data_IF_847104211976
#
_entry.id   IF_847104211976
#
_cell.length_a   1.000
_cell.length_b   1.000
_cell.length_c   1.000
_cell.angle_alpha   90.00
_cell.angle_beta   90.00
_cell.angle_gamma   90.00
#
_symmetry.space_group_name_H-M   'P 1'
#
loop_
_entity.id
_entity.type
_entity.pdbx_description
1 polymer ?
#
# COMPACT_ATOMS: atom_id res chain seq x y z
N UNK A 1 43.61 11.70 -7.10
CA UNK A 1 43.16 12.78 -6.16
C UNK A 1 43.38 12.33 -4.74
N UNK A 2 43.54 13.54 -3.82
CA UNK A 2 44.10 12.76 -2.39
C UNK A 2 43.00 12.47 -1.34
N UNK A 3 43.38 11.18 -0.82
CA UNK A 3 42.33 10.31 0.20
C UNK A 3 41.22 11.05 0.69
N UNK A 4 41.68 12.64 1.43
CA UNK A 4 40.56 13.14 2.25
C UNK A 4 39.43 13.72 1.53
N UNK A 5 39.85 14.01 0.17
CA UNK A 5 39.23 14.63 -0.98
C UNK A 5 37.94 13.38 -1.18
N UNK A 6 38.27 12.16 -1.11
CA UNK A 6 37.21 10.93 -1.34
C UNK A 6 36.35 10.69 -0.10
N UNK A 7 37.08 10.46 1.23
CA UNK A 7 35.84 10.68 2.24
C UNK A 7 35.87 11.42 2.46
N UNK A 8 35.47 12.81 1.83
CA UNK A 8 34.52 13.65 2.18
C UNK A 8 33.74 13.61 1.60
N UNK A 9 33.67 13.69 0.24
CA UNK A 9 32.56 13.11 -0.80
C UNK A 9 32.08 11.88 -0.52
N UNK A 10 32.38 10.83 -0.01
CA UNK A 10 31.59 10.01 0.74
C UNK A 10 30.87 10.69 1.88
N UNK A 11 31.59 10.87 3.14
CA UNK A 11 30.67 11.39 4.64
C UNK A 11 29.45 12.26 3.58
N UNK A 12 29.52 13.41 2.62
CA UNK A 12 28.52 14.29 2.62
C UNK A 12 27.69 13.73 1.84
N UNK A 13 27.92 12.62 0.90
CA UNK A 13 27.13 11.73 0.07
C UNK A 13 26.07 10.82 0.92
N UNK A 14 26.88 10.51 1.76
CA UNK A 14 26.22 9.48 2.48
C UNK A 14 24.83 10.13 3.30
N UNK A 15 25.12 11.87 4.10
CA UNK A 15 24.52 12.21 4.73
C UNK A 15 22.82 12.77 3.75
N UNK A 16 24.03 12.96 2.78
CA UNK A 16 22.86 13.54 1.52
C UNK A 16 21.31 12.60 1.62
N UNK A 17 22.13 10.82 0.99
CA UNK A 17 21.34 10.27 1.46
C UNK A 17 20.20 9.88 2.22
N UNK A 18 21.09 9.84 3.47
CA UNK A 18 20.00 9.43 5.13
C UNK A 18 18.99 10.68 5.33
N UNK A 19 19.36 11.81 4.33
CA UNK A 19 18.23 12.97 4.99
C UNK A 19 17.15 12.78 3.64
N UNK A 20 17.85 12.53 2.59
CA UNK A 20 16.65 12.06 1.58
C UNK A 20 15.67 10.33 1.82
N UNK A 21 16.18 9.90 2.24
CA UNK A 21 15.94 8.28 2.87
C UNK A 21 14.84 8.95 4.17
N UNK A 22 15.16 9.45 4.92
CA UNK A 22 14.16 10.13 6.46
C UNK A 22 13.02 10.73 5.75
N UNK A 23 13.31 11.37 4.67
CA UNK A 23 12.12 12.55 4.01
C UNK A 23 11.14 11.30 3.43
N UNK A 24 12.18 10.62 2.47
CA UNK A 24 10.67 9.58 1.39
C UNK A 24 10.13 8.71 2.09
N UNK A 25 10.86 8.19 3.79
CA UNK A 25 10.00 7.35 4.82
C UNK A 25 9.16 7.95 5.32
N UNK A 26 8.97 9.49 5.43
CA UNK A 26 8.27 9.99 5.95
C UNK A 26 6.96 10.57 5.08
N UNK A 27 7.41 10.78 3.46
CA UNK A 27 6.42 10.94 3.07
C UNK A 27 5.62 9.80 2.40
N UNK A 28 5.99 8.63 2.06
CA UNK A 28 5.18 7.30 2.44
C UNK A 28 4.73 6.70 3.55
N UNK A 29 5.26 7.09 4.55
CA UNK A 29 3.93 6.92 5.95
C UNK A 29 2.85 7.86 5.78
N UNK A 30 3.10 9.11 5.22
CA UNK A 30 1.76 9.94 5.38
C UNK A 30 1.01 9.90 4.53
N UNK A 31 1.45 9.41 2.97
CA UNK A 31 0.85 8.92 1.88
C UNK A 31 -0.14 7.99 2.06
N UNK A 32 0.28 6.72 2.70
CA UNK A 32 -0.48 5.74 3.51
C UNK A 32 -1.65 6.20 4.04
N UNK A 33 -1.35 6.66 5.17
CA UNK A 33 -2.49 7.12 6.33
C UNK A 33 -3.24 8.03 5.77
N UNK A 34 -3.17 8.77 4.80
CA UNK A 34 -3.82 9.62 4.01
C UNK A 34 -4.42 9.05 2.98
N UNK A 35 -4.03 7.80 2.11
CA UNK A 35 -4.62 6.93 1.45
C UNK A 35 -5.62 5.90 2.02
N UNK A 36 -5.35 5.43 3.29
CA UNK A 36 -5.86 4.36 3.94
C UNK A 36 -7.05 5.18 4.81
N UNK A 37 -7.19 6.89 4.93
CA UNK A 37 -8.44 7.45 5.74
C UNK A 37 -9.56 7.84 4.33
N UNK A 38 -8.50 8.14 3.46
CA UNK A 38 -9.48 8.79 1.93
C UNK A 38 -10.37 7.17 1.67
N UNK A 39 -9.60 5.89 1.64
CA UNK A 39 -10.85 5.10 1.25
C UNK A 39 -11.37 4.64 2.24
N UNK A 40 -11.25 4.43 3.59
CA UNK A 40 -12.21 4.35 4.78
C UNK A 40 -13.57 5.53 4.60
N UNK A 41 -13.30 6.65 4.55
CA UNK A 41 -14.30 7.57 4.31
C UNK A 41 -14.59 7.18 3.09
N UNK A 42 -14.82 7.30 1.87
CA UNK A 42 -15.37 6.26 0.58
C UNK A 42 -16.30 5.75 0.90
N UNK A 43 -15.63 4.56 1.61
CA UNK A 43 -16.14 3.21 1.69
C UNK A 43 -17.47 3.90 2.99
N UNK A 44 -17.63 4.05 3.71
CA UNK A 44 -18.32 4.99 4.97
C UNK A 44 -19.39 5.75 4.13
N UNK A 45 -18.83 6.84 3.01
CA UNK A 45 -19.42 7.35 2.93
C UNK A 45 -21.00 6.62 1.27
N UNK A 46 -20.17 5.78 0.74
CA UNK A 46 -20.99 4.49 0.09
C UNK A 46 -21.57 3.62 1.06
N UNK A 47 -21.52 3.41 2.30
CA UNK A 47 -22.46 2.57 2.76
C UNK A 47 -23.69 3.30 3.37
N UNK A 48 -23.35 4.61 4.32
CA UNK A 48 -24.30 5.95 4.59
C UNK A 48 -25.65 5.97 3.09
N UNK A 49 -24.94 5.55 1.74
CA UNK A 49 -25.80 5.90 0.79
C UNK A 49 -26.56 4.82 0.84
N UNK A 50 -25.98 3.49 0.67
CA UNK A 50 -26.88 2.24 0.86
C UNK A 50 -27.98 2.19 1.64
N UNK A 51 -27.54 2.50 3.18
CA UNK A 51 -28.53 2.13 3.75
C UNK A 51 -29.67 3.82 3.74
N UNK A 52 -29.70 4.72 3.05
CA UNK A 52 -30.53 5.81 2.48
C UNK A 52 -31.11 4.99 1.88
N UNK A 53 -30.65 3.92 0.69
CA UNK A 53 -32.01 3.41 -0.15
C UNK A 53 -32.60 2.73 0.31
N UNK A 54 -32.31 1.75 1.62
CA UNK A 54 -33.04 1.08 2.25
C UNK A 54 -34.01 1.75 2.61
N UNK A 55 -33.75 2.98 3.74
CA UNK A 55 -34.67 3.71 4.23
C UNK A 55 -36.09 4.22 3.51
N UNK A 56 -35.34 5.01 1.74
CA UNK A 56 -36.62 4.77 0.93
C UNK A 56 -37.55 3.77 0.68
N UNK A 57 -37.30 2.70 1.06
CA UNK A 57 -38.16 1.49 0.74
C UNK A 57 -38.81 1.21 2.22
N UNK A 58 -38.86 2.26 3.22
CA UNK A 58 -40.06 2.11 4.19
C UNK A 58 -39.18 1.41 4.98
N UNK A 59 -37.80 1.25 5.59
CA UNK A 59 -37.43 1.04 6.79
C UNK A 59 -36.91 2.60 7.69
N UNK A 60 -36.58 2.54 8.75
CA UNK A 60 -36.24 3.53 9.38
C UNK A 60 -34.70 3.25 9.97
N UNK A 61 -33.96 4.14 9.73
CA UNK A 61 -32.50 4.21 10.31
C UNK A 61 -31.88 4.36 11.48
N UNK A 62 -31.30 3.58 12.61
CA UNK A 62 -30.56 4.60 13.36
C UNK A 62 -30.62 5.76 13.42
N UNK A 63 -30.52 6.74 14.66
CA UNK A 63 -30.53 8.24 14.66
C UNK A 63 -28.82 8.05 14.51
N UNK A 64 -27.74 7.28 14.97
CA UNK A 64 -26.43 7.59 15.03
C UNK A 64 -25.84 6.18 14.90
N UNK A 65 -24.29 6.01 14.26
CA UNK A 65 -23.53 4.88 14.86
C UNK A 65 -24.16 4.00 13.27
N UNK A 66 -24.73 4.11 12.18
CA UNK A 66 -25.13 3.47 11.20
C UNK A 66 -24.29 2.72 10.45
N UNK A 67 -23.10 3.44 10.26
CA UNK A 67 -21.51 2.46 9.99
C UNK A 67 -21.16 2.28 10.88
N UNK A 68 -20.22 0.86 11.02
CA UNK A 68 -19.22 0.61 12.05
C UNK A 68 -18.06 0.16 10.92
N UNK A 69 -16.68 0.21 11.27
CA UNK A 69 -15.55 -0.08 10.91
C UNK A 69 -15.11 -0.88 12.11
N UNK A 70 -15.73 -2.96 12.12
CA UNK A 70 -14.96 -3.34 12.72
C UNK A 70 -13.76 -3.58 12.91
N UNK A 71 -12.71 -3.73 11.66
CA UNK A 71 -11.75 -4.00 10.87
C UNK A 71 -11.13 -3.41 9.90
N UNK A 72 -9.75 -3.24 9.53
CA UNK A 72 -9.40 -2.42 8.67
C UNK A 72 -9.65 -2.66 7.41
N UNK A 73 -10.22 -3.81 7.13
CA UNK A 73 -10.96 -4.36 5.96
C UNK A 73 -12.73 -4.90 6.00
N UNK A 74 -12.79 -4.65 7.10
CA UNK A 74 -14.41 -4.91 7.25
C UNK A 74 -15.15 -4.26 8.27
N UNK A 75 -16.06 -3.74 7.63
CA UNK A 75 -17.29 -2.95 7.56
C UNK A 75 -18.71 -3.43 8.03
N UNK A 76 -19.37 -2.81 9.04
CA UNK A 76 -20.53 -3.60 9.47
C UNK A 76 -22.01 -1.92 9.01
N UNK A 77 -23.02 -2.06 8.64
CA UNK A 77 -24.16 -1.29 8.48
C UNK A 77 -25.49 -1.52 9.16
N UNK A 78 -25.74 -1.05 10.24
CA UNK A 78 -27.10 -0.72 10.75
C UNK A 78 -28.20 -0.59 9.93
N UNK A 79 -29.37 -1.44 9.57
CA UNK A 79 -30.16 -0.93 8.67
C UNK A 79 -31.83 -1.25 9.71
N UNK A 80 -32.10 -1.10 10.71
CA UNK A 80 -33.02 -1.76 11.56
C UNK A 80 -34.46 -2.50 11.04
N UNK A 81 -34.08 -3.26 9.25
CA UNK A 81 -35.25 -3.79 8.98
C UNK A 81 -34.11 -4.94 8.32
N UNK A 82 -35.58 -5.89 7.62
CA UNK A 82 -35.23 -6.61 6.54
C UNK A 82 -34.44 -6.22 5.42
N UNK A 83 -33.33 -6.72 5.24
CA UNK A 83 -32.34 -6.78 4.14
C UNK A 83 -32.65 -7.56 2.77
N UNK A 84 -33.46 -7.38 1.88
CA UNK A 84 -33.25 -7.92 0.52
C UNK A 84 -32.16 -7.83 -0.05
N UNK A 85 -31.39 -9.38 -0.60
CA UNK A 85 -29.92 -9.66 -1.10
C UNK A 85 -29.97 -8.62 -2.62
N UNK A 86 -30.58 -8.99 -3.23
CA UNK A 86 -30.91 -8.57 -4.56
C UNK A 86 -30.59 -7.11 -4.68
N UNK A 87 -31.89 -6.25 -3.79
CA UNK A 87 -31.24 -4.92 -3.67
C UNK A 87 -30.02 -4.33 -3.12
N UNK A 88 -29.48 -5.31 -2.07
CA UNK A 88 -28.10 -4.70 -1.20
C UNK A 88 -26.94 -5.35 -2.34
N UNK A 89 -26.96 -6.25 -3.48
CA UNK A 89 -26.11 -6.08 -4.11
C UNK A 89 -26.11 -5.25 -5.35
N UNK A 90 -27.38 -4.80 -5.62
CA UNK A 90 -27.55 -3.61 -7.42
C UNK A 90 -27.10 -1.99 -5.62
N UNK A 91 -27.45 -2.54 -4.67
CA UNK A 91 -27.32 -0.46 -4.14
C UNK A 91 -25.61 -0.84 -3.48
N UNK A 92 -24.99 -1.53 -3.13
CA UNK A 92 -23.70 -2.30 -2.95
C UNK A 92 -22.67 -1.08 -4.47
N UNK A 93 -23.34 -1.75 -5.55
CA UNK A 93 -22.48 -1.83 -6.68
C UNK A 93 -22.50 -0.45 -6.76
N UNK A 94 -23.81 -0.16 -6.95
CA UNK A 94 -23.91 1.71 -7.74
C UNK A 94 -23.12 2.68 -6.62
N UNK A 95 -23.30 2.15 -5.17
CA UNK A 95 -23.11 3.66 -4.59
C UNK A 95 -21.10 2.86 -4.60
N UNK A 96 -20.84 1.83 -4.60
CA UNK A 96 -19.18 2.21 -4.66
C UNK A 96 -18.68 2.49 -5.91
N UNK A 97 -19.21 2.21 -6.92
CA UNK A 97 -18.84 2.93 -9.01
C UNK A 97 -19.16 4.67 -8.00
N UNK A 98 -20.05 5.02 -8.01
CA UNK A 98 -20.43 6.70 -7.23
C UNK A 98 -19.43 7.19 -6.67
N UNK A 99 -18.88 6.71 -6.02
CA UNK A 99 -17.76 7.22 -4.49
C UNK A 99 -16.42 6.72 -5.78
N UNK A 100 -15.61 5.48 -6.27
CA UNK A 100 -14.62 5.41 -7.29
C UNK A 100 -14.30 4.51 -7.01
N UNK A 101 -14.87 3.64 -6.26
CA UNK A 101 -14.04 2.28 -5.33
C UNK A 101 -14.78 1.01 -6.44
N UNK A 102 -13.47 0.99 -6.72
CA UNK A 102 -13.18 -0.15 -7.70
C UNK A 102 -12.93 -1.48 -7.47
N UNK A 103 -12.93 -1.94 -6.65
CA UNK A 103 -12.75 -3.10 -5.41
C UNK A 103 -13.17 -4.26 -5.56
N UNK A 104 -12.75 -5.40 -5.58
CA UNK A 104 -13.52 -6.29 -5.24
C UNK A 104 -13.65 -6.42 -3.99
N UNK A 105 -15.39 -7.10 -3.20
CA UNK A 105 -15.98 -7.11 -2.07
C UNK A 105 -16.85 -8.10 -1.84
N UNK A 106 -16.65 -8.41 -0.68
CA UNK A 106 -17.45 -9.87 -0.10
C UNK A 106 -18.51 -9.18 0.84
N UNK A 107 -20.01 -9.58 0.63
CA UNK A 107 -20.63 -8.99 1.63
C UNK A 107 -21.37 -9.48 2.26
N UNK A 108 -22.24 -10.06 3.88
CA UNK A 108 -23.04 -10.59 4.06
C UNK A 108 -24.14 -10.29 4.79
N UNK A 109 -25.76 -10.51 4.74
CA UNK A 109 -26.36 -10.29 5.85
C UNK A 109 -26.31 -11.31 6.90
N UNK A 110 -26.50 -10.57 8.01
CA UNK A 110 -26.62 -10.81 9.38
C UNK A 110 -28.37 -11.88 9.60
N UNK A 111 -28.32 -12.37 10.25
CA UNK A 111 -29.69 -13.52 10.48
C UNK A 111 -29.79 -13.77 11.77
N UNK A 112 -30.38 -12.88 12.57
CA UNK A 112 -31.22 -13.03 14.27
C UNK A 112 -31.03 -14.00 14.93
N UNK A 113 -32.17 -15.43 14.02
CA UNK A 113 -32.28 -16.26 14.38
C UNK A 113 -31.36 -17.74 14.51
N UNK A 114 -30.49 -17.73 13.40
CA UNK A 114 -29.57 -18.28 13.23
C UNK A 114 -27.86 -18.12 14.08
N UNK A 115 -27.96 -16.94 14.38
CA UNK A 115 -26.95 -15.68 15.01
C UNK A 115 -25.62 -16.53 14.18
N UNK A 116 -25.80 -16.37 12.66
CA UNK A 116 -25.11 -15.98 11.50
C UNK A 116 -25.09 -15.41 10.12
N UNK A 117 -23.55 -15.19 9.60
CA UNK A 117 -24.17 -14.44 8.34
C UNK A 117 -25.04 -15.55 7.93
N UNK A 118 -26.47 -15.38 7.53
CA UNK A 118 -26.78 -16.44 6.75
C UNK A 118 -26.88 -15.90 4.73
N UNK A 119 -27.10 -15.12 4.84
CA UNK A 119 -26.78 -14.85 3.29
C UNK A 119 -25.37 -13.69 3.24
N UNK A 120 -24.66 -14.33 1.82
CA UNK A 120 -23.35 -13.89 1.36
C UNK A 120 -23.10 -13.63 -0.01
N UNK A 121 -22.15 -13.26 -0.36
CA UNK A 121 -21.98 -13.41 -2.07
C UNK A 121 -20.46 -12.65 -2.51
N UNK A 122 -19.23 -13.20 -2.53
CA UNK A 122 -18.37 -12.16 -3.19
C UNK A 122 -18.46 -11.94 -4.93
N UNK A 123 -18.06 -10.82 -4.73
CA UNK A 123 -18.22 -9.47 -5.80
C UNK A 123 -16.86 -9.08 -6.54
N UNK A 124 -16.83 -9.63 -7.70
CA UNK A 124 -15.74 -9.37 -8.48
C UNK A 124 -15.78 -8.22 -9.31
N UNK A 125 -14.81 -7.43 -9.80
CA UNK A 125 -15.40 -6.16 -10.91
C UNK A 125 -14.14 -6.14 -11.67
N UNK A 126 -13.27 -6.58 -11.54
CA UNK A 126 -12.86 -8.10 -12.89
C UNK A 126 -13.63 -9.09 -13.81
N UNK A 127 -14.44 -8.45 -14.84
CA UNK A 127 -15.40 -9.12 -15.47
C UNK A 127 -14.84 -10.91 -16.08
N UNK A 128 -13.38 -11.12 -15.85
CA UNK A 128 -12.89 -12.14 -16.26
C UNK A 128 -13.29 -13.90 -15.77
N UNK A 129 -13.45 -13.40 -14.37
CA UNK A 129 -14.08 -14.54 -13.70
C UNK A 129 -15.51 -14.42 -13.29
N UNK A 130 -16.53 -15.10 -14.27
CA UNK A 130 -17.45 -14.84 -13.82
C UNK A 130 -17.53 -17.03 -13.42
N UNK A 131 -16.91 -17.13 -12.85
CA UNK A 131 -16.43 -18.64 -12.33
C UNK A 131 -17.23 -18.05 -10.45
N UNK A 132 -17.97 -18.74 -9.97
CA UNK A 132 -18.49 -18.90 -8.97
C UNK A 132 -16.66 -19.41 -8.23
N UNK A 133 -16.32 -18.50 -7.96
CA UNK A 133 -15.16 -18.85 -7.41
C UNK A 133 -15.22 -19.00 -5.52
N UNK A 134 -15.28 -20.30 -5.50
CA UNK A 134 -14.94 -21.15 -3.94
C UNK A 134 -13.98 -20.48 -3.51
N UNK A 135 -14.34 -19.43 -3.51
CA UNK A 135 -13.70 -19.01 -1.93
C UNK A 135 -13.68 -19.67 -1.08
N UNK A 136 -13.02 -19.97 0.18
CA UNK A 136 -13.41 -20.68 0.88
C UNK A 136 -14.48 -19.75 2.04
N UNK A 137 -15.67 -20.13 2.46
CA UNK A 137 -16.39 -19.42 3.60
C UNK A 137 -16.35 -18.99 4.33
N UNK A 138 -14.83 -18.66 4.59
CA UNK A 138 -14.60 -17.81 5.60
C UNK A 138 -15.51 -17.25 5.93
N UNK A 139 -16.41 -17.48 6.88
CA UNK A 139 -17.51 -16.57 7.49
C UNK A 139 -17.35 -15.32 8.05
N UNK A 140 -17.98 -13.85 7.26
CA UNK A 140 -17.63 -12.68 7.71
C UNK A 140 -17.82 -12.83 9.47
N UNK A 141 -16.81 -12.17 10.23
CA UNK A 141 -17.39 -12.54 11.59
C UNK A 141 -18.29 -11.75 11.63
N UNK A 142 -19.20 -12.22 13.08
CA UNK A 142 -20.19 -11.95 13.46
C UNK A 142 -20.00 -10.30 14.56
N UNK A 143 -20.79 -9.54 14.51
CA UNK A 143 -20.67 -8.30 15.29
C UNK A 143 -22.03 -7.78 15.96
N UNK A 144 -22.17 -8.51 17.17
CA UNK A 144 -22.90 -9.05 18.28
C UNK A 144 -23.73 -7.57 18.29
N UNK A 145 -23.62 -6.40 18.43
CA UNK A 145 -24.06 -5.26 18.80
C UNK A 145 -25.35 -4.82 18.35
N UNK A 146 -25.50 -5.54 16.89
CA UNK A 146 -26.40 -4.52 15.64
C UNK A 146 -27.40 -6.05 15.62
N UNK A 147 -28.60 -6.21 15.58
CA UNK A 147 -29.62 -6.91 14.91
C UNK A 147 -30.38 -7.04 13.87
N UNK A 148 -30.05 -6.22 13.38
CA UNK A 148 -30.18 -5.84 11.63
C UNK A 148 -29.38 -5.64 10.75
N UNK A 149 -28.12 -5.84 10.32
CA UNK A 149 -27.00 -5.48 9.83
C UNK A 149 -26.98 -6.09 8.82
N UNK A 150 -26.14 -5.37 7.67
CA UNK A 150 -24.87 -6.11 6.60
C UNK A 150 -23.56 -5.78 7.03
N UNK A 151 -22.54 -6.84 6.41
CA UNK A 151 -21.34 -6.46 6.63
C UNK A 151 -20.45 -6.57 5.34
N UNK A 152 -19.54 -5.93 4.95
CA UNK A 152 -18.95 -5.45 4.00
C UNK A 152 -17.44 -6.00 3.83
N UNK A 153 -16.89 -6.38 3.41
CA UNK A 153 -15.39 -7.23 3.38
C UNK A 153 -14.51 -6.41 2.41
N UNK A 154 -13.61 -6.30 2.45
CA UNK A 154 -12.29 -5.35 1.34
C UNK A 154 -11.33 -6.06 1.33
N UNK A 155 -11.22 -7.85 0.62
CA UNK A 155 -10.06 -8.98 0.15
C UNK A 155 -8.71 -7.85 -0.26
N UNK A 156 -8.87 -6.98 -1.31
CA UNK A 156 -7.98 -6.63 -2.19
C UNK A 156 -8.03 -4.97 -2.00
N UNK A 157 -8.08 -4.63 -0.30
CA UNK A 157 -8.14 -2.95 0.08
C UNK A 157 -6.48 -2.31 -0.34
N UNK A 158 -5.82 -3.78 -0.21
CA UNK A 158 -4.03 -2.85 0.12
C UNK A 158 -4.00 -2.73 -1.34
N UNK A 159 -4.33 -3.44 -2.12
CA UNK A 159 -3.68 -3.09 -3.97
C UNK A 159 -4.85 -1.42 -4.26
N UNK A 160 -5.65 -1.45 -4.12
CA UNK A 160 -6.50 0.04 -4.14
C UNK A 160 -5.95 1.38 -3.07
N UNK A 161 -5.41 0.89 -1.67
CA UNK A 161 -4.88 1.85 -1.17
C UNK A 161 -3.10 2.44 -1.81
N UNK A 162 -2.29 1.17 -2.49
CA UNK A 162 -1.38 1.11 -3.53
C UNK A 162 -1.66 2.05 -4.36
N UNK A 163 -2.85 1.57 -5.05
CA UNK A 163 -3.15 2.03 -6.47
C UNK A 163 -3.32 3.98 -6.14
N UNK A 164 -3.70 4.53 -5.05
CA UNK A 164 -3.58 5.44 -4.59
C UNK A 164 -2.26 6.50 -4.51
N UNK A 165 -1.32 5.37 -4.26
CA UNK A 165 0.00 5.81 -3.51
C UNK A 165 0.90 5.78 -4.77
N UNK A 166 0.57 5.73 -6.08
CA UNK A 166 1.42 5.49 -6.89
C UNK A 166 2.36 6.10 -7.86
N UNK A 167 2.63 7.58 -7.46
CA UNK A 167 3.20 8.45 -7.06
C UNK A 167 4.74 8.37 -6.10
N UNK A 168 4.01 8.04 -4.83
CA UNK A 168 5.83 7.47 -3.75
C UNK A 168 6.36 6.59 -3.67
N UNK A 169 5.53 5.63 -4.70
CA UNK A 169 6.03 4.13 -4.85
C UNK A 169 7.17 4.43 -6.53
N UNK A 170 6.48 5.34 -6.73
CA UNK A 170 7.76 5.69 -8.16
C UNK A 170 8.90 6.46 -7.61
N UNK A 171 8.57 7.57 -6.93
CA UNK A 171 9.66 8.35 -6.25
C UNK A 171 10.66 7.27 -5.09
N UNK A 172 9.70 6.46 -4.67
CA UNK A 172 10.80 4.91 -3.49
C UNK A 172 11.93 4.41 -4.06
N UNK A 173 11.42 4.08 -5.63
CA UNK A 173 12.04 3.22 -7.03
C UNK A 173 13.20 4.25 -7.53
N UNK A 174 12.64 5.40 -7.70
CA UNK A 174 13.65 6.33 -8.26
C UNK A 174 15.06 6.43 -6.95
N UNK A 175 14.70 6.82 -5.98
CA UNK A 175 15.44 6.53 -5.00
C UNK A 175 16.77 5.27 -4.87
N UNK A 176 15.68 4.21 -4.50
CA UNK A 176 16.62 3.14 -4.87
C UNK A 176 17.47 2.87 -5.82
N UNK A 177 17.08 3.35 -6.88
CA UNK A 177 18.31 3.33 -8.37
C UNK A 177 19.16 4.53 -7.99
N UNK A 178 18.96 5.47 -7.60
CA UNK A 178 19.85 6.72 -7.38
C UNK A 178 20.96 6.19 -6.13
N UNK A 179 20.81 5.79 -5.45
CA UNK A 179 21.54 4.96 -4.21
C UNK A 179 22.73 3.94 -4.60
N UNK A 180 21.92 3.18 -5.53
CA UNK A 180 22.79 2.29 -6.43
C UNK A 180 23.67 2.48 -6.99
N UNK A 181 23.37 3.40 -7.32
CA UNK A 181 23.97 3.96 -8.51
C UNK A 181 25.06 4.81 -8.04
N UNK A 182 25.35 5.68 -6.87
CA UNK A 182 26.03 6.29 -6.06
C UNK A 182 27.13 5.22 -5.34
N UNK A 183 26.61 4.02 -5.13
CA UNK A 183 27.41 3.16 -4.61
C UNK A 183 28.10 2.56 -6.09
N UNK A 184 27.56 1.81 -6.88
CA UNK A 184 28.26 1.66 -8.20
C UNK A 184 29.41 2.93 -8.79
N UNK A 185 28.84 3.90 -8.65
CA UNK A 185 29.82 4.91 -9.47
C UNK A 185 31.33 5.25 -7.88
N UNK A 186 30.91 5.27 -6.22
CA UNK A 186 31.91 5.03 -5.30
C UNK A 186 32.60 4.07 -5.51
N UNK A 187 32.34 2.35 -6.10
CA UNK A 187 32.63 1.45 -6.17
C UNK A 187 34.19 1.50 -7.16
N UNK A 188 33.47 2.59 -8.26
CA UNK A 188 34.72 2.72 -9.83
C UNK A 188 35.73 3.49 -9.08
N UNK A 189 35.67 4.92 -8.42
CA UNK A 189 36.13 5.72 -8.02
C UNK A 189 37.17 4.63 -7.11
N UNK A 190 36.93 4.33 -6.17
CA UNK A 190 38.05 3.14 -5.01
C UNK A 190 38.76 2.63 -5.95
N UNK A 191 38.32 1.67 -7.03
CA UNK A 191 38.95 0.88 -7.95
C UNK A 191 39.86 1.67 -8.80
N UNK A 192 39.63 2.44 -9.42
CA UNK A 192 40.42 3.36 -10.25
C UNK A 192 41.86 3.96 -9.45
N UNK A 193 41.39 4.45 -8.11
CA UNK A 193 42.42 4.95 -7.61
C UNK A 193 43.89 3.74 -6.94
N UNK A 194 42.90 2.55 -6.69
CA UNK A 194 44.12 1.25 -6.34
C UNK A 194 44.70 1.80 -7.21
N UNK A 195 43.87 1.20 -8.12
CA UNK A 195 45.06 0.53 -9.75
C UNK A 195 46.05 2.09 -9.96
N UNK A 196 45.60 3.34 -9.96
CA UNK A 196 46.66 4.55 -9.97
C UNK A 196 47.71 4.05 -9.32
N UNK A 197 47.55 3.97 -7.81
CA UNK A 197 48.16 3.58 -6.62
C UNK A 197 49.39 2.56 -7.27
N UNK A 198 49.00 1.28 -7.54
CA UNK A 198 49.72 0.38 -8.00
C UNK A 198 50.47 0.47 -9.43
N UNK A 199 50.06 1.38 -10.50
CA UNK A 199 50.99 1.52 -11.87
C UNK A 199 51.81 2.65 -11.00
N UNK A 200 51.80 3.60 -10.28
CA UNK A 200 52.50 4.51 -9.60
C UNK A 200 53.95 3.89 -9.17
N UNK A 201 53.17 2.75 -8.32
CA UNK A 201 54.33 1.86 -7.13
C UNK A 201 55.45 0.69 -8.02
N UNK A 202 54.55 0.15 -9.60
CA UNK A 202 55.49 -0.17 -10.19
C UNK A 202 56.20 0.65 -11.20
N UNK A 203 55.96 2.20 -11.46
CA UNK A 203 57.11 2.82 -12.12
C UNK A 203 58.43 3.59 -11.31
N UNK A 204 57.95 3.68 -9.81
CA UNK A 204 58.82 4.07 -8.70
C UNK A 204 59.45 3.39 -8.19
N UNK A 205 59.26 1.33 -8.26
CA UNK A 205 60.05 0.78 -8.01
C UNK A 205 61.14 0.31 -9.38
N UNK A 206 60.51 0.36 -10.69
CA UNK A 206 61.40 -0.52 -11.99
C UNK A 206 62.37 1.14 -11.76
N UNK A 207 62.25 2.41 -12.01
CA UNK A 207 62.92 3.22 -11.89
C UNK A 207 64.04 3.57 -10.74
N UNK A 208 63.54 2.85 -9.41
CA UNK A 208 64.55 2.43 -8.94
C UNK A 208 65.86 1.55 -9.17
N UNK A 209 65.01 0.71 -9.81
CA UNK A 209 66.28 -0.31 -9.77
C UNK A 209 67.04 -0.48 -11.07
N UNK A 210 66.28 0.55 -11.81
CA UNK A 210 67.02 0.91 -13.30
C UNK A 210 68.21 2.28 -12.86
N UNK A 211 68.35 2.78 -11.55
CA UNK A 211 69.21 3.38 -11.23
C UNK A 211 70.14 3.28 -10.42
N UNK A 212 70.00 1.47 -10.10
CA UNK A 212 71.06 0.52 -8.94
C UNK A 212 72.42 0.41 -9.61
N UNK A 213 72.70 -0.04 -10.98
CA UNK A 213 73.74 -0.71 -11.55
C UNK A 213 74.94 -0.11 -12.67
N UNK A 214 74.85 1.67 -12.14
CA UNK A 214 75.46 2.44 -13.01
C UNK A 214 76.82 3.33 -11.90
N UNK A 215 77.07 2.53 -11.25
CA UNK A 215 78.19 2.74 -10.01
C UNK A 215 79.13 1.83 -9.71
N UNK A 216 79.34 0.69 -10.42
CA UNK A 216 80.23 0.15 -10.29
C UNK A 216 80.72 -0.55 -12.15
#
# INVERSE_FOLDING_TARGET
MKNSIIIRVVILGAFAIMGIIAIQVYLLKNTWDAAEKEFNENVTIALMNVAKEFEKLGGTLPAYDLVKQVSSNYFVVDINNVIDANNLEYFLRREFERVGIRSDFEYGIYNCDTRKMAYGKYISYNESEKGEALHPKEQLPVYDKFLYYFGVRFPNRTTQVLSAMRLSIVFSVILLFTILFFLYSMFIILRQKRLSEMQKDFINNMTHEFKTPIST
#
